data_IF_638164082468
#
_entry.id   IF_638164082468
#
_cell.length_a   1.000
_cell.length_b   1.000
_cell.length_c   1.000
_cell.angle_alpha   90.00
_cell.angle_beta   90.00
_cell.angle_gamma   90.00
#
_symmetry.space_group_name_H-M   'P 1'
#
loop_
_entity.id
_entity.type
_entity.pdbx_description
1 polymer ?
#
# COMPACT_ATOMS: atom_id res chain seq x y z
N UNK A 1 -32.61 -6.54 -21.08
CA UNK A 1 -31.45 -5.49 -20.59
C UNK A 1 -30.20 -5.34 -21.40
N UNK A 2 -29.85 -4.28 -22.01
CA UNK A 2 -28.13 -3.93 -22.26
C UNK A 2 -27.27 -4.64 -21.56
N UNK A 3 -26.09 -5.52 -21.69
CA UNK A 3 -25.20 -5.52 -20.02
C UNK A 3 -24.91 -4.34 -20.09
N UNK A 4 -24.51 -3.46 -19.01
CA UNK A 4 -23.66 -2.51 -18.73
C UNK A 4 -21.78 -3.27 -18.30
N UNK A 5 -20.98 -2.48 -18.41
CA UNK A 5 -19.77 -3.22 -19.14
C UNK A 5 -19.41 -2.46 -17.36
N UNK A 6 -19.00 -3.18 -16.64
CA UNK A 6 -18.37 -2.64 -15.05
C UNK A 6 -16.54 -2.73 -15.57
N UNK A 7 -16.38 -1.93 -15.00
CA UNK A 7 -15.14 -1.20 -14.87
C UNK A 7 -14.43 -1.97 -13.79
N UNK A 8 -12.76 -3.11 -14.59
CA UNK A 8 -12.47 -3.77 -13.90
C UNK A 8 -11.45 -3.59 -13.04
N UNK A 9 -10.72 -2.31 -13.51
CA UNK A 9 -10.04 -2.13 -12.74
C UNK A 9 -9.37 -0.17 -12.34
N UNK A 10 -10.50 -0.55 -11.82
CA UNK A 10 -10.93 1.32 -10.75
C UNK A 10 -10.32 0.82 -9.20
N UNK A 11 -10.03 -0.60 -9.11
CA UNK A 11 -9.50 -0.39 -7.50
C UNK A 11 -8.15 -0.48 -7.86
N UNK A 12 -7.06 -0.53 -9.17
CA UNK A 12 -6.00 -0.97 -9.27
C UNK A 12 -5.24 0.07 -8.86
N UNK A 13 -4.12 0.07 -8.70
CA UNK A 13 -3.22 1.28 -8.33
C UNK A 13 -2.93 1.81 -9.53
N UNK A 14 -2.63 2.88 -9.73
CA UNK A 14 -2.32 4.15 -10.44
C UNK A 14 -0.96 3.51 -10.66
N UNK A 15 -0.70 3.59 -12.30
CA UNK A 15 0.43 3.13 -12.94
C UNK A 15 1.40 3.89 -13.42
N UNK A 16 2.62 4.15 -13.39
CA UNK A 16 3.04 5.33 -13.80
C UNK A 16 4.08 4.79 -15.22
N UNK A 17 3.79 4.67 -15.91
CA UNK A 17 4.98 3.81 -16.88
C UNK A 17 4.35 2.04 -16.85
N UNK A 18 6.10 1.59 -16.29
CA UNK A 18 5.85 0.24 -16.21
C UNK A 18 6.19 -0.10 -14.30
N UNK A 19 5.64 0.68 -13.52
CA UNK A 19 5.57 1.16 -12.36
C UNK A 19 4.71 1.41 -11.47
N UNK A 20 4.03 0.78 -10.49
CA UNK A 20 2.72 1.17 -9.74
C UNK A 20 2.85 2.50 -9.24
N UNK A 21 2.21 2.93 -8.56
CA UNK A 21 2.40 4.63 -8.01
C UNK A 21 3.14 4.38 -6.32
N UNK A 22 2.41 2.75 -6.24
CA UNK A 22 2.90 2.04 -4.57
C UNK A 22 4.49 1.77 -4.18
N UNK A 23 5.11 1.22 -5.21
CA UNK A 23 6.06 0.76 -5.64
C UNK A 23 7.04 1.99 -6.08
N UNK A 24 6.83 3.03 -6.88
CA UNK A 24 7.71 4.02 -6.62
C UNK A 24 8.20 4.74 -5.66
N UNK A 25 6.93 5.18 -4.42
CA UNK A 25 7.10 5.56 -2.90
C UNK A 25 8.77 5.01 -2.56
N UNK A 26 8.88 3.93 -2.49
CA UNK A 26 9.56 3.08 -1.44
C UNK A 26 11.13 3.51 -2.04
N UNK A 27 10.95 3.49 -3.52
CA UNK A 27 12.18 3.59 -4.27
C UNK A 27 12.96 4.57 -4.09
N UNK A 28 11.79 5.93 -4.37
CA UNK A 28 12.03 7.46 -4.17
C UNK A 28 12.50 8.04 -3.20
N UNK A 29 11.90 7.26 -1.48
CA UNK A 29 12.21 7.84 -0.41
C UNK A 29 13.99 7.22 0.08
N UNK A 30 14.24 5.73 -0.36
CA UNK A 30 15.24 5.43 -0.85
C UNK A 30 16.75 6.58 -1.41
N UNK A 31 15.99 6.64 -2.42
CA UNK A 31 17.03 7.59 -3.07
C UNK A 31 17.41 8.66 -2.13
N UNK A 32 16.26 9.37 -2.40
CA UNK A 32 16.15 10.76 -1.64
C UNK A 32 17.25 10.78 0.08
N UNK A 33 16.39 9.92 0.39
CA UNK A 33 17.52 9.82 1.83
C UNK A 33 19.09 8.85 1.38
N UNK A 34 19.45 8.66 0.85
CA UNK A 34 20.92 8.56 -0.09
C UNK A 34 21.52 9.83 -0.52
N UNK A 35 20.77 10.22 -1.15
CA UNK A 35 21.27 11.53 -2.07
C UNK A 35 21.30 12.86 -0.12
N UNK A 36 21.13 12.81 0.19
CA UNK A 36 20.89 13.21 1.86
C UNK A 36 22.04 12.76 2.43
N UNK A 37 22.57 11.54 1.92
CA UNK A 37 23.87 10.96 2.71
C UNK A 37 24.87 10.81 1.87
N UNK A 38 25.05 11.43 0.48
CA UNK A 38 26.14 11.57 -0.43
C UNK A 38 26.30 9.88 -1.01
N UNK A 39 25.26 8.99 -0.11
CA UNK A 39 25.64 7.96 -1.06
C UNK A 39 24.51 7.10 -1.84
N UNK A 40 24.37 7.54 -3.35
CA UNK A 40 23.45 7.79 -3.79
C UNK A 40 23.72 6.33 -4.70
N UNK A 41 24.68 5.99 -5.26
CA UNK A 41 25.01 4.53 -5.90
C UNK A 41 24.58 2.86 -4.95
N UNK A 42 25.06 2.85 -3.59
CA UNK A 42 24.14 2.17 -2.17
C UNK A 42 22.45 2.31 -2.05
N UNK A 43 21.95 3.43 -1.95
CA UNK A 43 20.52 3.55 -1.92
C UNK A 43 19.82 3.03 -3.12
N UNK A 44 20.82 3.47 -4.81
CA UNK A 44 19.66 3.29 -5.44
C UNK A 44 19.64 1.55 -5.25
N UNK A 45 20.78 0.49 -4.98
CA UNK A 45 21.15 -0.77 -5.03
C UNK A 45 19.82 -1.49 -3.63
N UNK A 46 19.64 -0.81 -2.61
CA UNK A 46 18.90 -0.97 -1.52
C UNK A 46 17.62 -0.63 -1.90
N UNK A 47 17.01 0.82 -2.91
CA UNK A 47 16.03 1.13 -3.00
C UNK A 47 15.13 0.10 -4.22
N UNK A 48 16.14 -0.85 -5.40
CA UNK A 48 15.75 -1.85 -5.66
C UNK A 48 15.48 -3.09 -4.95
N UNK A 49 16.33 -3.55 -4.14
CA UNK A 49 15.64 -3.99 -2.89
C UNK A 49 15.30 -4.23 -2.67
N UNK A 50 14.72 -2.94 -1.53
CA UNK A 50 12.94 -2.59 -1.06
C UNK A 50 12.04 -2.68 -1.81
N UNK A 51 12.08 -2.11 -3.03
CA UNK A 51 10.93 -2.83 -4.18
C UNK A 51 10.55 -3.77 -4.42
N UNK A 52 11.57 -4.69 -4.56
CA UNK A 52 11.86 -6.05 -4.87
C UNK A 52 10.78 -6.84 -3.73
N UNK A 53 11.08 -6.87 -2.06
CA UNK A 53 10.86 -7.09 -1.09
C UNK A 53 9.17 -6.78 -1.05
N UNK A 54 8.65 -5.59 -1.19
CA UNK A 54 7.91 -4.64 -1.02
C UNK A 54 7.13 -5.63 -2.27
N UNK A 55 6.84 -5.55 -3.67
CA UNK A 55 6.39 -6.55 -4.54
C UNK A 55 5.95 -7.81 -4.23
N UNK A 56 6.94 -8.54 -3.48
CA UNK A 56 6.81 -9.83 -3.07
C UNK A 56 5.88 -9.64 -1.80
N UNK A 57 6.06 -9.22 -1.00
CA UNK A 57 5.22 -9.04 0.22
C UNK A 57 3.35 -8.50 -0.32
N UNK A 58 3.21 -7.44 -1.26
CA UNK A 58 1.73 -6.90 -1.75
C UNK A 58 1.40 -8.72 -2.37
N UNK A 59 1.95 -8.96 -3.71
CA UNK A 59 1.54 -10.13 -4.33
C UNK A 59 1.10 -11.63 -3.68
N UNK A 60 1.32 -11.45 -2.69
CA UNK A 60 1.22 -12.30 -1.79
C UNK A 60 0.22 -11.98 -0.59
N UNK A 61 -0.82 -10.83 -0.76
CA UNK A 61 -1.90 -10.22 0.10
C UNK A 61 -2.88 -9.94 -0.67
N UNK A 62 -3.79 -10.23 -0.20
CA UNK A 62 -5.21 -9.58 -1.27
C UNK A 62 -5.63 -7.62 -0.62
N UNK A 63 -5.64 -7.21 -1.26
CA UNK A 63 -6.31 -5.57 -1.86
C UNK A 63 -7.04 -5.38 -0.47
N UNK A 64 -6.11 -4.26 0.10
CA UNK A 64 -6.52 -4.18 1.44
C UNK A 64 -5.55 -4.63 2.95
N UNK A 65 -4.94 -5.93 2.60
CA UNK A 65 -4.84 -6.39 3.85
C UNK A 65 -3.39 -5.49 4.64
N UNK A 66 -3.33 -4.35 4.41
CA UNK A 66 -2.00 -3.24 5.09
C UNK A 66 -3.11 -2.42 5.92
N UNK A 67 -4.42 -1.79 5.17
CA UNK A 67 -5.12 -1.24 5.63
C UNK A 67 -6.20 -1.58 6.63
N UNK A 68 -6.37 -3.25 6.60
CA UNK A 68 -7.06 -4.23 7.95
C UNK A 68 -6.07 -4.63 8.50
N UNK A 69 -4.94 -4.43 8.55
CA UNK A 69 -3.49 -4.62 9.83
C UNK A 69 -3.56 -3.04 10.17
N UNK A 70 -3.52 -2.42 9.53
CA UNK A 70 -3.45 -0.81 10.94
C UNK A 70 -5.11 -0.86 11.16
N UNK A 71 -6.08 -1.25 10.98
CA UNK A 71 -7.36 -1.27 11.88
C UNK A 71 -7.32 -1.73 12.83
N UNK A 72 -6.72 -3.55 12.89
CA UNK A 72 -6.32 -3.98 14.24
C UNK A 72 -5.41 -3.82 15.00
N UNK A 73 -4.63 -2.46 14.39
CA UNK A 73 -3.33 -2.54 15.40
C UNK A 73 -3.58 -1.00 15.98
N UNK A 74 -5.17 0.02 15.09
CA UNK A 74 -5.89 0.97 16.29
C UNK A 74 -5.30 2.23 15.34
N UNK A 75 -4.49 1.87 14.14
CA UNK A 75 -3.58 3.19 13.71
C UNK A 75 -4.23 3.22 12.73
N UNK A 76 -5.38 3.43 12.51
CA UNK A 76 -6.66 3.55 11.36
C UNK A 76 -7.16 4.45 11.41
N UNK A 77 -6.82 6.01 10.97
CA UNK A 77 -7.77 7.15 11.33
C UNK A 77 -9.22 6.96 10.52
N UNK A 78 -9.81 6.42 11.27
CA UNK A 78 -11.44 6.47 10.58
C UNK A 78 -12.28 7.30 11.75
N UNK A 79 -13.04 7.92 10.29
CA UNK A 79 -14.39 8.98 11.19
C UNK A 79 -15.30 7.95 10.66
N UNK A 80 -15.65 7.28 10.10
CA UNK A 80 -16.70 6.19 9.77
C UNK A 80 -17.49 5.83 10.51
N UNK A 81 -19.01 6.31 10.38
CA UNK A 81 -19.73 5.45 12.26
C UNK A 81 -19.68 4.09 11.72
N UNK A 82 -19.54 3.82 10.26
CA UNK A 82 -19.76 2.06 9.86
C UNK A 82 -18.67 1.24 10.60
N UNK A 83 -17.43 1.75 10.59
CA UNK A 83 -16.02 1.08 11.14
C UNK A 83 -16.13 0.73 12.79
N UNK A 84 -16.60 -0.08 13.68
CA UNK A 84 -16.50 0.10 14.83
C UNK A 84 -15.14 0.49 15.41
N UNK A 85 -14.89 0.38 16.57
CA UNK A 85 -13.90 0.51 17.20
C UNK A 85 -13.10 -1.18 16.94
N UNK A 86 -11.98 -1.33 16.78
CA UNK A 86 -11.12 -2.61 16.68
C UNK A 86 -11.04 -3.01 17.82
N UNK A 87 -11.16 -2.50 19.27
CA UNK A 87 -10.82 -3.40 20.74
C UNK A 87 -12.35 -3.83 21.19
N UNK A 88 -13.20 -3.40 20.16
CA UNK A 88 -14.77 -3.37 20.48
C UNK A 88 -15.07 -5.69 19.99
N UNK A 89 -15.21 -6.17 20.59
CA UNK A 89 -14.70 -7.56 20.54
C UNK A 89 -16.63 -8.49 20.65
N UNK A 90 -17.31 -7.39 21.21
CA UNK A 90 -18.79 -8.46 21.37
C UNK A 90 -19.95 -6.85 20.81
N UNK A 91 -21.02 -7.49 19.91
CA UNK A 91 -22.16 -6.50 19.74
C UNK A 91 -22.96 -7.48 20.76
N UNK A 92 -24.25 -6.40 21.05
CA UNK A 92 -25.21 -7.08 21.91
C UNK A 92 -26.18 -6.37 21.18
N UNK A 93 -27.44 -6.94 20.93
CA UNK A 93 -28.46 -7.25 19.86
C UNK A 93 -29.79 -5.75 20.68
#
# INVERSE_FOLDING_TARGET
MEPVAIPRSIDDPIHILLWSADEIVPFMVCILTGMLIDHFIPALAIGLIAVKFYRRFRDNRPDGYTLHSLYWLGLLPSQAMTIPNPYIRRFLP
#
